data_IF_875393833926
#
_entry.id   IF_875393833926
#
_cell.length_a   1.000
_cell.length_b   1.000
_cell.length_c   1.000
_cell.angle_alpha   90.00
_cell.angle_beta   90.00
_cell.angle_gamma   90.00
#
_symmetry.space_group_name_H-M   'P 1'
#
loop_
_entity.id
_entity.type
_entity.pdbx_description
1 polymer ?
#
# COMPACT_ATOMS: atom_id res chain seq x y z
N UNK A 1 43.87 -12.61 9.37
CA UNK A 1 42.47 -13.07 10.29
C UNK A 1 41.48 -13.50 8.47
N UNK A 2 41.43 -14.83 8.83
CA UNK A 2 40.29 -14.90 7.43
C UNK A 2 39.12 -15.36 7.74
N UNK A 3 38.22 -14.67 7.02
CA UNK A 3 36.84 -15.00 7.05
C UNK A 3 36.27 -16.23 6.84
N UNK A 4 35.50 -17.53 8.38
CA UNK A 4 35.53 -18.44 7.68
C UNK A 4 34.55 -18.42 6.57
N UNK A 5 34.70 -19.22 5.87
CA UNK A 5 33.49 -19.56 4.54
C UNK A 5 31.92 -19.99 4.74
N UNK A 6 31.18 -19.49 4.31
CA UNK A 6 29.60 -19.77 4.91
C UNK A 6 29.58 -21.52 4.65
N UNK A 7 28.95 -22.53 5.51
CA UNK A 7 28.96 -23.38 5.41
C UNK A 7 27.57 -23.77 4.46
N UNK A 8 27.51 -24.84 4.17
CA UNK A 8 26.91 -25.41 3.09
C UNK A 8 25.58 -25.22 3.49
N UNK A 9 25.42 -25.57 4.49
CA UNK A 9 23.79 -25.32 5.66
C UNK A 9 23.51 -23.60 5.63
N UNK A 10 24.42 -22.67 6.22
CA UNK A 10 23.87 -21.67 5.79
C UNK A 10 23.44 -21.06 4.64
N UNK A 11 24.01 -21.74 3.59
CA UNK A 11 23.41 -21.50 1.86
C UNK A 11 22.25 -21.67 1.84
N UNK A 12 22.06 -22.87 2.27
CA UNK A 12 20.38 -23.19 1.91
C UNK A 12 19.36 -22.53 3.39
N UNK A 13 19.76 -22.24 4.68
CA UNK A 13 19.08 -21.59 5.72
C UNK A 13 19.13 -19.84 4.78
N UNK A 14 19.99 -19.04 4.98
CA UNK A 14 19.42 -17.89 4.27
C UNK A 14 18.46 -17.42 3.15
N UNK A 15 18.67 -18.29 2.01
CA UNK A 15 17.17 -17.65 1.08
C UNK A 15 16.01 -18.11 1.81
N UNK A 16 15.85 -18.87 2.88
CA UNK A 16 14.55 -19.60 3.46
C UNK A 16 14.55 -18.20 4.47
N UNK A 17 15.26 -18.12 5.49
CA UNK A 17 15.18 -16.63 6.11
C UNK A 17 14.95 -15.45 5.67
N UNK A 18 15.71 -15.25 4.74
CA UNK A 18 14.96 -14.05 3.87
C UNK A 18 13.81 -13.86 3.19
N UNK A 19 12.99 -15.10 2.65
CA UNK A 19 11.98 -15.17 2.25
C UNK A 19 10.47 -15.31 3.31
N UNK A 20 11.34 -15.60 4.56
CA UNK A 20 9.89 -15.59 5.34
C UNK A 20 10.28 -14.15 6.48
N UNK A 21 11.32 -13.79 6.26
CA UNK A 21 11.45 -11.96 6.99
C UNK A 21 10.78 -10.95 5.97
N UNK A 22 10.73 -11.27 4.50
CA UNK A 22 10.22 -11.11 3.54
C UNK A 22 8.40 -10.79 3.37
N UNK A 23 8.44 -12.30 3.99
CA UNK A 23 7.11 -12.24 4.36
C UNK A 23 6.44 -11.72 5.24
N UNK A 24 6.92 -11.66 6.07
CA UNK A 24 6.29 -10.86 7.71
C UNK A 24 6.96 -9.97 7.65
N UNK A 25 7.95 -8.75 6.87
CA UNK A 25 7.66 -7.47 6.75
C UNK A 25 6.53 -7.12 5.75
N UNK A 26 6.33 -8.14 4.63
CA UNK A 26 5.11 -7.37 3.72
C UNK A 26 3.66 -7.34 4.27
N UNK A 27 3.33 -8.59 5.45
CA UNK A 27 2.40 -8.77 6.37
C UNK A 27 2.30 -7.76 7.04
N UNK A 28 3.37 -7.34 7.65
CA UNK A 28 3.65 -5.80 8.52
C UNK A 28 3.20 -4.68 8.06
N UNK A 29 3.66 -4.52 7.15
CA UNK A 29 2.95 -3.51 6.04
C UNK A 29 1.73 -3.21 6.07
N UNK A 30 1.29 -4.63 5.10
CA UNK A 30 -0.39 -4.69 4.66
C UNK A 30 -1.04 -4.09 6.36
N UNK A 31 -0.73 -4.73 6.90
CA UNK A 31 -1.65 -4.82 8.35
C UNK A 31 -1.32 -3.23 9.09
N UNK A 32 -0.50 -2.74 8.86
CA UNK A 32 -0.27 -1.03 9.23
C UNK A 32 -0.96 -0.39 8.28
N UNK A 33 -0.71 -0.50 6.72
CA UNK A 33 -1.34 0.04 5.76
C UNK A 33 -3.02 -0.11 6.09
N UNK A 34 -3.54 -1.07 6.57
CA UNK A 34 -5.01 -1.61 6.72
C UNK A 34 -5.34 -0.80 7.79
N UNK A 35 -4.95 -0.56 8.87
CA UNK A 35 -5.42 0.24 10.21
C UNK A 35 -5.21 1.65 9.83
N UNK A 36 -4.29 2.01 9.16
CA UNK A 36 -4.01 3.72 8.99
C UNK A 36 -4.99 4.12 8.06
N UNK A 37 -6.02 3.17 6.92
CA UNK A 37 -6.76 3.37 6.19
C UNK A 37 -8.22 3.59 6.90
N UNK A 38 -8.99 4.78 6.94
CA UNK A 38 -10.06 5.11 7.53
C UNK A 38 -11.29 3.98 7.05
N UNK A 39 -12.07 3.99 8.16
CA UNK A 39 -13.12 3.24 7.98
C UNK A 39 -14.20 3.27 6.86
N UNK A 40 -14.53 4.47 6.39
CA UNK A 40 -15.52 4.48 5.81
C UNK A 40 -14.42 4.85 4.47
N UNK A 41 -13.02 4.74 4.01
CA UNK A 41 -12.35 4.83 3.03
C UNK A 41 -12.56 3.27 2.65
N UNK A 42 -12.38 2.36 3.82
CA UNK A 42 -12.53 0.62 3.21
C UNK A 42 -13.37 0.10 2.23
N UNK A 43 -13.32 -0.45 0.98
CA UNK A 43 -14.15 -0.65 0.34
C UNK A 43 -14.66 -1.94 0.49
N UNK A 44 -16.11 -2.32 0.17
CA UNK A 44 -16.84 -3.52 0.06
C UNK A 44 -17.00 -4.45 1.15
N UNK A 45 -16.04 -4.69 2.24
CA UNK A 45 -16.09 -5.31 3.24
C UNK A 45 -15.73 -5.13 4.52
N UNK A 46 -16.21 -5.17 5.68
CA UNK A 46 -15.61 -4.59 6.95
C UNK A 46 -13.87 -4.79 7.24
N UNK A 47 -13.47 -3.99 7.33
CA UNK A 47 -11.84 -3.70 7.99
C UNK A 47 -11.57 -4.94 8.54
N UNK A 48 -11.91 -5.29 9.72
CA UNK A 48 -11.71 -6.40 10.37
C UNK A 48 -11.48 -7.42 9.82
N UNK A 49 -12.26 -8.06 8.67
CA UNK A 49 -12.38 -9.09 7.82
C UNK A 49 -10.68 -8.92 7.05
N UNK A 50 -10.43 -7.68 6.24
CA UNK A 50 -9.30 -7.61 5.50
C UNK A 50 -8.18 -7.76 6.69
N UNK A 51 -8.28 -7.31 7.90
CA UNK A 51 -6.95 -7.55 8.93
C UNK A 51 -6.70 -8.95 9.31
N UNK A 52 -8.04 -10.09 9.41
CA UNK A 52 -8.16 -11.65 8.94
C UNK A 52 -7.27 -11.90 8.06
N UNK A 53 -8.02 -11.55 7.18
CA UNK A 53 -7.55 -12.00 5.90
C UNK A 53 -5.90 -11.76 5.68
N UNK A 54 -5.34 -10.45 5.89
CA UNK A 54 -3.80 -10.62 5.69
C UNK A 54 -2.97 -11.31 6.95
N UNK A 55 -3.83 -11.72 7.97
CA UNK A 55 -3.14 -12.32 9.54
C UNK A 55 -3.05 -13.76 9.22
N UNK A 56 -4.30 -14.44 8.56
CA UNK A 56 -4.26 -15.84 7.82
C UNK A 56 -3.42 -16.87 7.03
N UNK A 57 -3.85 -15.62 6.00
CA UNK A 57 -3.28 -15.83 4.70
C UNK A 57 -2.16 -14.38 4.41
N UNK A 58 -1.38 -14.29 4.81
CA UNK A 58 -0.19 -13.26 4.37
C UNK A 58 0.26 -12.53 2.80
N UNK A 59 0.29 -13.42 2.22
CA UNK A 59 0.42 -13.41 0.65
C UNK A 59 -0.92 -13.30 0.18
N UNK A 60 -1.66 -13.75 -0.03
CA UNK A 60 -3.26 -13.63 -0.73
C UNK A 60 -3.61 -12.21 0.00
N UNK A 61 -3.96 -12.37 1.17
CA UNK A 61 -5.03 -11.04 1.93
C UNK A 61 -4.15 -9.84 1.96
N UNK A 62 -2.73 -9.85 2.04
CA UNK A 62 -2.09 -8.89 1.68
C UNK A 62 -2.18 -8.06 0.58
N UNK A 63 -2.10 -9.25 -0.61
CA UNK A 63 -2.26 -8.74 -2.04
C UNK A 63 -3.57 -8.43 -2.27
N UNK A 64 -4.91 -8.94 -1.89
CA UNK A 64 -5.76 -8.36 -2.25
C UNK A 64 -6.37 -6.98 -1.45
N UNK A 65 -6.31 -6.94 -0.25
CA UNK A 65 -5.88 -5.73 0.70
C UNK A 65 -5.25 -4.57 -0.42
N UNK A 66 -4.36 -5.09 -1.19
CA UNK A 66 -3.61 -3.48 -1.99
C UNK A 66 -4.10 -3.41 -3.44
N UNK A 67 -4.69 -4.73 -3.80
CA UNK A 67 -5.88 -4.03 -4.93
C UNK A 67 -7.10 -3.92 -4.86
N UNK A 68 -7.76 -4.47 -3.88
CA UNK A 68 -9.30 -4.23 -3.55
C UNK A 68 -9.81 -3.16 -2.52
N UNK A 69 -8.76 -3.77 -1.22
CA UNK A 69 -9.17 -2.74 0.18
C UNK A 69 -8.74 -1.95 0.18
N UNK A 70 -7.95 -1.15 -0.18
CA UNK A 70 -6.90 0.46 -0.43
C UNK A 70 -8.07 1.64 -0.65
N UNK A 71 -8.28 2.67 -0.78
CA UNK A 71 -9.15 3.57 -1.25
C UNK A 71 -8.45 3.76 -2.47
N UNK A 72 -7.36 3.88 -3.00
CA UNK A 72 -6.53 4.01 -4.46
C UNK A 72 -6.40 2.65 -4.53
N UNK A 73 -6.18 1.97 -5.22
CA UNK A 73 -5.83 0.48 -5.71
C UNK A 73 -4.13 0.90 -6.09
N UNK A 74 -3.46 -0.14 -6.02
CA UNK A 74 -2.26 -0.70 -6.61
C UNK A 74 -2.41 -0.18 -7.80
N UNK A 75 -3.21 -1.11 -8.67
CA UNK A 75 -3.74 -0.85 -10.14
C UNK A 75 -3.52 0.70 -10.87
N UNK A 76 -4.73 1.37 -9.30
CA UNK A 76 -4.40 2.56 -10.05
C UNK A 76 -3.25 3.70 -9.82
N UNK A 77 -2.56 3.17 -8.67
CA UNK A 77 -1.04 4.01 -8.49
C UNK A 77 -0.04 3.75 -9.87
N UNK A 78 -0.08 2.69 -10.39
CA UNK A 78 0.60 1.81 -10.85
C UNK A 78 0.44 2.16 -12.54
N UNK A 79 -1.10 1.67 -12.81
CA UNK A 79 -1.74 1.79 -14.37
C UNK A 79 -3.36 2.53 -14.18
N UNK A 80 -2.95 3.80 -13.02
CA UNK A 80 -4.06 4.82 -13.62
C UNK A 80 -3.52 5.82 -14.20
N UNK A 81 -3.99 6.52 -14.93
CA UNK A 81 -3.44 8.13 -15.73
C UNK A 81 -2.36 8.73 -14.73
N UNK A 82 -1.25 8.52 -14.83
CA UNK A 82 -0.28 9.32 -13.44
C UNK A 82 -0.89 10.54 -13.52
N UNK A 83 -1.86 11.33 -12.40
CA UNK A 83 -1.98 12.27 -11.94
C UNK A 83 -0.86 13.28 -11.59
N UNK A 84 0.43 13.53 -12.85
CA UNK A 84 1.20 13.89 -12.75
C UNK A 84 0.57 15.36 -13.39
N UNK A 85 0.97 16.43 -12.59
CA UNK A 85 0.80 17.73 -13.38
C UNK A 85 -0.44 18.94 -13.20
N UNK A 86 -1.19 18.64 -11.88
CA UNK A 86 -1.51 19.67 -11.78
C UNK A 86 -1.09 19.99 -10.23
N UNK A 87 -0.48 21.55 -10.33
CA UNK A 87 -0.34 22.16 -8.91
C UNK A 87 -1.67 21.80 -7.59
N UNK A 88 -1.29 21.58 -6.41
CA UNK A 88 -2.50 21.84 -5.54
C UNK A 88 -2.94 22.79 -5.75
N UNK A 89 -4.28 22.12 -5.90
CA UNK A 89 -5.23 23.17 -6.40
C UNK A 89 -5.61 23.76 -4.38
N UNK A 90 -4.55 25.14 -4.67
CA UNK A 90 -4.67 26.01 -3.85
C UNK A 90 -5.64 26.62 -3.52
N UNK A 91 -6.59 27.13 -2.75
CA UNK A 91 -7.70 28.36 -2.82
C UNK A 91 -7.91 28.92 -4.74
N UNK A 92 -8.75 28.72 -4.62
CA UNK A 92 -9.21 28.95 -6.55
C UNK A 92 -9.18 30.57 -6.06
N UNK A 93 -8.27 31.63 -6.66
CA UNK A 93 -8.94 32.75 -6.48
C UNK A 93 -9.90 33.07 -6.75
N UNK A 94 -10.53 34.29 -6.59
CA UNK A 94 -11.55 35.20 -7.05
C UNK A 94 -12.01 34.95 -8.05
N UNK A 95 -10.84 35.50 -8.76
CA UNK A 95 -10.16 35.63 -10.51
C UNK A 95 -10.11 34.44 -11.20
N UNK A 96 -9.79 33.55 -10.49
CA UNK A 96 -10.13 32.06 -11.33
C UNK A 96 -11.68 31.22 -11.21
N UNK A 97 -12.37 31.47 -10.68
CA UNK A 97 -13.65 30.88 -10.71
C UNK A 97 -14.21 31.66 -11.74
N UNK A 98 -14.89 30.69 -12.37
CA UNK A 98 -16.12 31.28 -13.60
C UNK A 98 -17.59 31.63 -13.15
N UNK A 99 -17.80 30.99 -11.94
CA UNK A 99 -18.91 31.24 -11.48
C UNK A 99 -18.63 32.73 -10.87
N UNK A 100 -17.85 33.41 -10.01
CA UNK A 100 -17.67 34.73 -10.05
C UNK A 100 -17.38 35.72 -10.86
N UNK A 101 -16.66 35.27 -12.24
CA UNK A 101 -16.75 36.35 -13.21
C UNK A 101 -17.82 36.63 -14.06
N UNK A 102 -18.81 35.40 -13.55
CA UNK A 102 -20.36 35.36 -13.96
C UNK A 102 -21.17 36.49 -13.61
N UNK A 103 -20.27 36.94 -12.30
CA UNK A 103 -21.38 37.67 -11.37
C UNK A 103 -20.90 39.14 -11.49
N UNK A 104 -20.11 39.73 -11.86
CA UNK A 104 -19.65 41.03 -12.18
C UNK A 104 -19.95 41.32 -13.46
#
# INVERSE_FOLDING_TARGET
MGRPSPTPEEERLVPRVLAAVAVLAFTIYCVVDAVQTDDDEVRGIPKLLWLVMILLFPLVGGAAWLVAGRPTSILETLLGPRHGDGPPRGPLGPDDDPDFLKRL
#
